data_IF_914131162356
#
_entry.id   IF_914131162356
#
_cell.length_a   1.000
_cell.length_b   1.000
_cell.length_c   1.000
_cell.angle_alpha   90.00
_cell.angle_beta   90.00
_cell.angle_gamma   90.00
#
_symmetry.space_group_name_H-M   'P 1'
#
loop_
_entity.id
_entity.type
_entity.pdbx_description
1 polymer ?
#
# COMPACT_ATOMS: atom_id res chain seq x y z
N UNK A 1 0.23 -39.40 90.01
CA UNK A 1 -0.07 -40.15 89.09
C UNK A 1 -1.52 -40.47 88.38
N UNK A 2 -1.80 -39.79 87.05
CA UNK A 2 -2.30 -40.49 86.18
C UNK A 2 -2.33 -39.78 84.96
N UNK A 3 -1.64 -40.01 83.88
CA UNK A 3 -1.58 -39.72 82.47
C UNK A 3 -2.73 -39.72 81.48
N UNK A 4 -3.29 -38.67 81.13
CA UNK A 4 -4.33 -38.87 79.68
C UNK A 4 -3.55 -37.98 78.62
N UNK A 5 -3.35 -39.01 77.48
CA UNK A 5 -3.31 -38.88 76.67
C UNK A 5 -3.50 -38.06 75.71
N UNK A 6 -2.92 -37.50 74.78
CA UNK A 6 -3.16 -36.47 73.55
C UNK A 6 -3.13 -37.71 72.57
N UNK A 7 -4.66 -37.45 71.71
CA UNK A 7 -4.83 -37.36 70.23
C UNK A 7 -6.19 -37.66 69.86
N UNK A 8 -6.33 -36.52 69.12
CA UNK A 8 -7.83 -36.13 68.25
C UNK A 8 -8.64 -36.11 68.35
N UNK A 9 -9.33 -34.79 68.21
CA UNK A 9 -10.43 -34.48 67.82
C UNK A 9 -10.43 -32.98 66.36
N UNK A 10 -10.21 -33.32 65.51
CA UNK A 10 -10.24 -32.14 64.28
C UNK A 10 -11.65 -31.66 63.80
N UNK A 11 -11.61 -30.33 64.36
CA UNK A 11 -11.78 -29.47 63.04
C UNK A 11 -13.17 -28.36 63.30
N UNK A 12 -12.05 -27.28 63.09
CA UNK A 12 -12.80 -26.14 62.37
C UNK A 12 -13.82 -25.13 63.43
N UNK A 13 -13.09 -24.30 63.79
CA UNK A 13 -14.18 -22.68 64.07
C UNK A 13 -12.84 -21.63 63.89
N UNK A 14 -12.20 -21.88 62.73
CA UNK A 14 -11.80 -20.37 61.69
C UNK A 14 -12.56 -19.64 62.09
N UNK A 15 -12.40 -18.67 62.83
CA UNK A 15 -12.35 -17.28 63.06
C UNK A 15 -12.11 -16.53 61.55
N UNK A 16 -12.47 -16.25 61.11
CA UNK A 16 -12.12 -15.51 59.75
C UNK A 16 -11.96 -14.12 60.42
N UNK A 17 -10.75 -13.39 60.52
CA UNK A 17 -10.37 -12.13 60.63
C UNK A 17 -11.19 -10.93 59.45
N UNK A 18 -11.65 -10.36 60.11
CA UNK A 18 -12.94 -9.85 59.43
C UNK A 18 -11.41 -8.21 59.03
N UNK A 19 -11.35 -8.12 57.91
CA UNK A 19 -10.02 -7.35 57.64
C UNK A 19 -10.40 -5.97 58.64
N UNK A 20 -9.79 -5.30 59.13
CA UNK A 20 -10.14 -3.41 59.76
C UNK A 20 -10.58 -3.07 58.31
N UNK A 21 -11.47 -1.96 58.67
CA UNK A 21 -11.63 -1.04 57.67
C UNK A 21 -10.65 -0.03 58.25
N UNK A 22 -9.35 0.00 57.44
CA UNK A 22 -8.34 1.20 57.22
C UNK A 22 -7.96 0.89 55.70
N UNK A 23 -8.64 2.02 55.37
CA UNK A 23 -8.63 3.06 53.75
C UNK A 23 -7.66 3.88 53.92
N UNK A 24 -6.12 2.93 53.95
CA UNK A 24 -5.13 3.83 54.07
C UNK A 24 -4.58 3.55 52.28
N UNK A 25 -5.15 4.96 51.62
CA UNK A 25 -4.65 5.23 50.32
C UNK A 25 -3.17 5.69 50.11
N UNK A 26 -2.50 4.98 50.82
CA UNK A 26 -0.82 4.88 49.92
C UNK A 26 -0.61 4.14 49.04
N UNK A 27 -0.90 4.53 48.09
CA UNK A 27 -0.90 3.56 47.12
C UNK A 27 0.37 4.61 46.20
N UNK A 28 1.71 5.04 46.78
CA UNK A 28 2.62 5.10 46.39
C UNK A 28 3.39 3.82 45.76
N UNK A 29 2.90 3.45 44.71
CA UNK A 29 3.56 2.67 43.49
C UNK A 29 5.19 3.22 43.23
N UNK A 30 5.93 3.05 44.10
CA UNK A 30 7.15 3.16 44.05
C UNK A 30 8.11 1.63 42.95
N UNK A 31 8.26 2.00 41.88
CA UNK A 31 9.08 1.50 41.12
C UNK A 31 10.53 1.36 41.72
N UNK A 32 11.03 0.23 42.50
CA UNK A 32 12.04 0.65 42.84
C UNK A 32 12.83 -0.55 42.00
N UNK A 33 14.38 0.29 41.58
CA UNK A 33 15.36 -0.27 40.89
C UNK A 33 14.86 -1.89 40.72
N UNK A 34 14.93 -2.52 41.67
CA UNK A 34 15.22 -4.11 41.90
C UNK A 34 14.05 -5.05 41.97
N UNK A 35 13.16 -4.21 41.63
CA UNK A 35 11.67 -5.40 41.60
C UNK A 35 11.69 -5.66 40.15
N UNK A 36 11.42 -7.23 40.53
CA UNK A 36 11.33 -7.62 38.66
C UNK A 36 9.80 -7.70 38.06
N UNK A 37 9.26 -7.39 38.66
CA UNK A 37 7.67 -7.02 37.89
C UNK A 37 7.22 -5.39 37.50
N UNK A 38 8.30 -5.01 37.63
CA UNK A 38 7.88 -3.22 37.67
C UNK A 38 7.97 -2.77 36.15
N UNK A 39 7.60 -3.35 34.93
CA UNK A 39 7.19 -3.04 33.39
C UNK A 39 5.80 -3.50 33.44
N UNK A 40 4.91 -2.27 32.90
CA UNK A 40 3.85 -2.07 32.29
C UNK A 40 3.43 -1.34 31.16
N UNK A 41 2.87 -1.69 30.02
CA UNK A 41 2.62 -1.29 28.97
C UNK A 41 0.91 -1.05 28.98
N UNK A 42 0.22 -0.65 28.47
CA UNK A 42 -0.73 -0.97 26.95
C UNK A 42 -0.83 -1.69 26.37
N UNK A 43 -1.68 -3.17 26.30
CA UNK A 43 -1.85 -3.82 24.90
C UNK A 43 -3.37 -3.77 24.54
N UNK A 44 -3.42 -3.15 23.24
CA UNK A 44 -4.46 -3.15 22.68
C UNK A 44 -4.26 -4.37 21.35
N UNK A 45 -5.26 -4.67 21.07
CA UNK A 45 -5.78 -6.19 19.83
C UNK A 45 -7.32 -5.26 19.25
N UNK A 46 -7.10 -5.17 18.26
CA UNK A 46 -8.29 -5.06 17.43
C UNK A 46 -9.42 -6.43 17.47
N UNK A 47 -10.38 -6.29 17.40
CA UNK A 47 -11.39 -7.70 17.24
C UNK A 47 -11.37 -8.16 16.07
N UNK A 48 -10.98 -7.42 15.22
CA UNK A 48 -10.97 -7.76 13.57
C UNK A 48 -10.00 -8.06 12.94
N UNK A 49 -8.73 -8.02 13.57
CA UNK A 49 -7.53 -8.41 12.98
C UNK A 49 -6.84 -9.58 13.88
N UNK A 50 -7.16 -9.44 15.04
CA UNK A 50 -6.90 -10.58 16.11
C UNK A 50 -5.39 -10.92 16.31
N UNK A 51 -4.66 -10.55 15.00
CA UNK A 51 -3.22 -10.81 15.13
C UNK A 51 -2.18 -9.90 15.17
N UNK A 52 -2.98 -8.53 15.02
CA UNK A 52 -1.97 -7.75 15.05
C UNK A 52 -2.19 -7.07 16.38
N UNK A 53 -1.14 -7.18 17.49
CA UNK A 53 -1.18 -6.81 18.66
C UNK A 53 -0.51 -5.24 18.81
N UNK A 54 -0.77 -4.17 19.49
CA UNK A 54 0.41 -2.98 19.35
C UNK A 54 0.22 -2.23 21.03
N UNK A 55 0.99 -1.65 21.16
CA UNK A 55 2.30 -1.50 22.47
C UNK A 55 1.58 -0.34 23.15
N UNK A 56 1.04 0.51 23.79
CA UNK A 56 1.51 2.03 24.08
C UNK A 56 1.70 2.22 25.72
N UNK A 57 2.34 3.50 26.02
CA UNK A 57 2.66 4.23 26.74
C UNK A 57 1.80 4.86 27.24
N UNK A 58 1.42 5.17 28.97
CA UNK A 58 0.49 6.57 29.30
C UNK A 58 1.24 8.01 29.09
N UNK A 59 0.67 8.72 27.94
CA UNK A 59 0.77 9.74 28.60
C UNK A 59 0.93 10.23 30.03
N UNK A 60 2.08 10.71 30.39
CA UNK A 60 2.64 11.49 31.52
C UNK A 60 1.46 12.93 32.16
N UNK A 61 0.84 13.56 31.22
CA UNK A 61 0.14 14.91 31.70
C UNK A 61 -1.55 13.41 31.76
N UNK A 62 -1.98 13.41 31.28
CA UNK A 62 -3.59 12.53 31.24
C UNK A 62 -3.73 10.94 32.00
N UNK A 63 -2.17 10.40 31.34
CA UNK A 63 -2.17 8.96 32.09
C UNK A 63 -3.32 7.84 31.61
N UNK A 64 -4.47 8.20 31.39
CA UNK A 64 -5.66 7.38 30.10
C UNK A 64 -5.41 7.44 29.03
N UNK A 65 -4.84 8.37 28.25
CA UNK A 65 -4.11 8.23 26.66
C UNK A 65 -3.08 7.90 26.15
N UNK A 66 -3.34 7.05 25.29
CA UNK A 66 -2.30 6.28 24.87
C UNK A 66 -1.17 7.11 23.70
N UNK A 67 0.01 6.94 24.41
CA UNK A 67 1.35 7.71 23.85
C UNK A 67 2.58 6.47 23.38
N UNK A 68 2.73 7.06 21.99
CA UNK A 68 4.08 6.07 21.48
C UNK A 68 4.74 5.88 22.11
N UNK A 69 5.79 4.34 22.51
CA UNK A 69 6.98 4.28 23.49
C UNK A 69 8.15 4.71 22.07
N UNK A 70 9.16 5.25 22.34
CA UNK A 70 10.52 5.03 22.12
C UNK A 70 11.09 3.99 21.55
N UNK A 71 11.69 3.60 22.51
CA UNK A 71 12.62 2.78 22.65
C UNK A 71 13.09 1.83 23.01
N UNK A 72 11.87 0.82 23.60
CA UNK A 72 11.91 -0.05 24.90
C UNK A 72 11.63 -1.50 24.06
N UNK A 73 11.16 -0.99 23.15
CA UNK A 73 11.03 -3.11 22.31
C UNK A 73 11.02 -2.87 20.57
N UNK A 74 11.62 -3.70 19.72
CA UNK A 74 12.07 -3.52 18.15
C UNK A 74 10.59 -4.07 17.50
N UNK A 75 9.84 -4.47 18.29
CA UNK A 75 8.55 -4.72 17.79
C UNK A 75 7.94 -3.65 17.71
N UNK A 76 7.84 -2.57 18.23
CA UNK A 76 6.91 -1.21 17.76
C UNK A 76 7.83 -0.64 16.87
N UNK A 77 6.75 0.23 16.09
CA UNK A 77 5.68 0.58 15.42
C UNK A 77 5.24 -0.81 15.29
N UNK A 78 4.15 -1.58 15.34
CA UNK A 78 3.37 -2.63 14.68
C UNK A 78 2.88 -2.13 13.61
N UNK A 79 2.18 -3.10 12.58
CA UNK A 79 1.62 -2.68 11.05
C UNK A 79 0.91 -1.88 11.39
N UNK A 80 0.74 -0.74 10.91
CA UNK A 80 0.18 0.70 10.84
C UNK A 80 -1.50 0.26 10.68
N UNK A 81 -2.27 0.27 11.22
CA UNK A 81 -3.74 0.15 11.38
C UNK A 81 -4.39 1.90 11.38
N UNK A 82 -5.49 1.90 10.79
CA UNK A 82 -6.17 2.95 10.80
C UNK A 82 -6.37 3.14 12.16
N UNK A 83 -6.91 4.71 12.22
CA UNK A 83 -6.64 5.26 13.77
C UNK A 83 -5.94 4.70 14.65
N UNK A 84 -4.85 3.66 14.57
CA UNK A 84 -3.59 3.59 15.68
C UNK A 84 -2.59 3.32 15.20
N UNK A 85 -2.16 4.74 14.15
CA UNK A 85 -0.94 4.62 13.86
C UNK A 85 0.12 5.57 15.08
N UNK A 86 1.35 4.34 14.76
CA UNK A 86 2.47 4.64 15.79
C UNK A 86 3.84 4.81 15.49
N UNK A 87 3.60 5.08 14.04
CA UNK A 87 5.41 5.39 13.91
C UNK A 87 5.36 4.50 12.12
N UNK A 88 6.96 4.54 11.73
CA UNK A 88 7.15 3.53 10.79
C UNK A 88 8.23 2.74 11.18
N UNK A 89 8.24 2.14 11.17
CA UNK A 89 9.99 0.89 11.27
C UNK A 89 10.52 0.68 9.99
N UNK A 90 12.02 0.65 10.71
CA UNK A 90 13.35 0.49 9.65
C UNK A 90 12.67 -0.98 8.56
N UNK A 91 12.08 -1.71 9.65
CA UNK A 91 12.05 -3.17 8.91
C UNK A 91 10.81 -3.06 7.32
N UNK A 92 10.08 -2.76 7.92
CA UNK A 92 8.75 -1.77 7.32
C UNK A 92 9.20 -0.31 6.12
N UNK A 93 10.16 0.05 6.59
CA UNK A 93 10.82 1.61 5.28
C UNK A 93 11.36 0.74 3.80
N UNK A 94 12.31 -0.53 4.44
CA UNK A 94 12.84 -1.15 3.45
C UNK A 94 12.02 -2.05 2.98
N UNK A 95 10.66 -2.93 3.32
CA UNK A 95 9.84 -2.77 2.26
C UNK A 95 8.95 -1.70 1.56
N UNK A 96 8.38 -1.12 2.13
CA UNK A 96 8.19 -0.22 1.10
C UNK A 96 8.36 0.89 0.36
N UNK A 97 9.78 0.69 0.32
CA UNK A 97 11.27 1.94 -0.62
C UNK A 97 10.81 3.06 -0.02
N UNK A 98 11.02 3.13 1.54
CA UNK A 98 11.23 4.16 1.86
C UNK A 98 12.80 4.62 2.49
N UNK A 99 13.16 5.43 2.19
CA UNK A 99 14.89 5.78 2.52
C UNK A 99 14.65 6.08 4.02
N UNK A 100 15.24 4.77 4.55
CA UNK A 100 16.08 4.94 5.59
C UNK A 100 17.44 5.24 6.20
N UNK A 101 17.36 6.34 7.00
CA UNK A 101 17.67 7.38 7.48
C UNK A 101 19.47 7.18 8.00
N UNK A 102 20.26 7.28 8.22
CA UNK A 102 22.07 6.44 8.65
C UNK A 102 21.65 6.90 10.11
N UNK A 103 21.23 8.43 10.46
CA UNK A 103 21.01 8.33 11.90
C UNK A 103 19.47 8.60 12.10
N UNK A 104 19.13 8.83 13.26
CA UNK A 104 18.27 9.54 13.76
C UNK A 104 18.14 10.87 13.83
N UNK A 105 17.53 11.41 12.65
CA UNK A 105 17.54 13.47 12.24
C UNK A 105 15.88 13.21 11.39
N UNK A 106 16.05 14.52 11.29
CA UNK A 106 14.58 15.23 11.16
C UNK A 106 15.19 16.41 9.93
N UNK A 107 14.97 15.31 8.71
CA UNK A 107 15.53 15.75 7.64
C UNK A 107 14.86 15.21 6.92
N UNK A 108 14.70 15.79 5.35
CA UNK A 108 14.19 15.25 4.37
C UNK A 108 14.38 13.92 3.78
N UNK A 109 13.49 13.10 3.34
CA UNK A 109 13.54 11.49 2.93
C UNK A 109 14.26 11.52 1.64
N UNK A 110 15.55 11.66 1.77
CA UNK A 110 16.10 11.44 0.51
C UNK A 110 16.97 9.82 0.16
N UNK A 111 16.59 9.61 -1.10
CA UNK A 111 16.89 8.45 -1.18
C UNK A 111 18.33 8.41 -2.02
N UNK A 112 18.80 7.83 -1.20
CA UNK A 112 20.48 7.72 -1.59
C UNK A 112 20.52 6.62 -2.75
N UNK A 113 21.90 7.17 -3.82
CA UNK A 113 22.70 6.80 -4.85
C UNK A 113 22.55 5.07 -4.50
N UNK A 114 21.89 4.21 -5.23
CA UNK A 114 22.21 2.96 -4.46
C UNK A 114 21.87 1.85 -6.12
N UNK A 115 22.87 0.77 -6.06
CA UNK A 115 22.91 -0.01 -8.04
C UNK A 115 21.32 -0.28 -7.97
N UNK A 116 20.91 -0.41 -6.91
CA UNK A 116 18.88 -0.67 -7.48
C UNK A 116 18.22 0.73 -8.58
N UNK A 117 18.52 1.81 -7.42
CA UNK A 117 18.01 3.12 -8.02
C UNK A 117 18.65 3.38 -9.53
N UNK A 118 19.86 3.12 -9.53
CA UNK A 118 20.56 3.12 -11.17
C UNK A 118 19.99 2.24 -11.83
N UNK A 119 19.41 0.93 -11.58
CA UNK A 119 19.09 0.26 -12.20
C UNK A 119 17.68 0.42 -12.67
N UNK A 120 16.60 0.45 -11.52
CA UNK A 120 15.45 0.84 -11.73
C UNK A 120 15.51 2.07 -12.76
N UNK A 121 16.03 2.92 -12.68
CA UNK A 121 16.52 4.20 -13.51
C UNK A 121 16.41 4.20 -14.54
N UNK A 122 17.63 3.59 -15.45
CA UNK A 122 18.21 2.78 -16.45
C UNK A 122 16.95 1.72 -17.02
N UNK A 123 16.22 1.14 -16.66
CA UNK A 123 14.92 0.07 -17.04
C UNK A 123 13.90 1.33 -17.34
N UNK A 124 13.64 2.48 -16.47
CA UNK A 124 12.71 3.32 -16.46
C UNK A 124 12.89 3.96 -18.41
N UNK A 125 13.99 4.35 -18.34
CA UNK A 125 14.67 5.23 -19.36
C UNK A 125 14.81 4.12 -20.57
N UNK A 126 15.31 2.95 -20.67
CA UNK A 126 14.85 1.78 -21.65
C UNK A 126 12.97 1.90 -22.15
N UNK A 127 12.30 1.85 -20.82
CA UNK A 127 11.10 1.38 -21.08
C UNK A 127 10.56 3.02 -22.00
N UNK A 128 11.20 4.09 -21.81
CA UNK A 128 9.75 5.08 -22.19
C UNK A 128 10.46 5.36 -23.84
N UNK A 129 12.14 4.84 -23.55
CA UNK A 129 12.75 4.93 -25.24
C UNK A 129 12.06 3.86 -26.33
N UNK A 130 11.46 2.98 -25.63
CA UNK A 130 10.60 1.64 -26.18
C UNK A 130 9.84 2.15 -26.63
N UNK A 131 8.62 2.84 -25.90
CA UNK A 131 7.31 3.55 -26.03
C UNK A 131 7.36 4.66 -26.83
N UNK A 132 8.42 5.62 -27.09
CA UNK A 132 8.44 6.67 -27.98
C UNK A 132 8.87 6.11 -29.35
N UNK A 133 10.04 5.30 -29.52
CA UNK A 133 10.02 4.58 -30.69
C UNK A 133 8.90 3.85 -31.20
N UNK A 134 8.17 3.14 -30.57
CA UNK A 134 6.35 2.13 -30.66
C UNK A 134 5.42 3.30 -31.18
N UNK A 135 5.39 4.37 -30.45
CA UNK A 135 4.91 5.52 -31.12
C UNK A 135 4.82 6.24 -32.30
N UNK A 136 5.82 6.36 -32.40
CA UNK A 136 6.78 7.04 -33.86
C UNK A 136 6.44 6.21 -34.80
N UNK A 137 6.77 4.92 -34.71
CA UNK A 137 6.34 3.80 -35.74
C UNK A 137 4.97 3.76 -35.84
N UNK A 138 3.79 3.72 -35.16
CA UNK A 138 2.49 3.88 -35.57
C UNK A 138 2.56 4.95 -35.71
N UNK A 139 2.99 6.47 -35.70
CA UNK A 139 2.74 7.69 -36.29
C UNK A 139 3.04 7.73 -38.05
N UNK A 140 4.29 7.14 -38.31
CA UNK A 140 4.70 6.76 -39.94
C UNK A 140 3.69 5.88 -40.50
N UNK A 141 3.41 4.70 -39.49
CA UNK A 141 2.15 3.57 -40.33
C UNK A 141 1.05 4.13 -40.41
N UNK A 142 0.64 4.67 -40.01
CA UNK A 142 -0.44 5.91 -40.37
C UNK A 142 -0.55 7.20 -41.43
N UNK A 143 0.63 7.91 -41.42
CA UNK A 143 0.65 8.46 -42.59
C UNK A 143 1.22 7.90 -44.13
N UNK A 144 1.87 6.81 -43.78
CA UNK A 144 1.91 5.96 -45.30
C UNK A 144 0.54 5.55 -45.62
N UNK A 145 -0.08 4.98 -44.78
CA UNK A 145 -1.68 4.51 -44.92
C UNK A 145 -2.09 5.46 -45.44
N UNK A 146 -2.48 6.98 -44.84
CA UNK A 146 -3.12 8.35 -45.50
C UNK A 146 -2.50 8.86 -46.89
N UNK A 147 -1.16 8.89 -46.60
CA UNK A 147 -0.49 9.37 -47.98
C UNK A 147 -0.91 8.37 -49.40
N UNK A 148 -0.62 7.01 -48.77
CA UNK A 148 -1.55 5.70 -50.41
C UNK A 148 -2.61 6.01 -50.43
N UNK A 149 -3.39 6.29 -49.70
CA UNK A 149 -4.91 6.88 -50.12
C UNK A 149 -5.30 7.67 -50.98
N UNK A 150 -4.64 8.65 -50.58
CA UNK A 150 -4.20 10.29 -51.19
C UNK A 150 -3.91 9.77 -52.52
N UNK A 151 -2.59 9.22 -52.72
CA UNK A 151 -2.61 8.93 -53.78
C UNK A 151 -3.40 8.01 -54.49
N UNK A 152 -3.91 6.81 -54.25
CA UNK A 152 -5.10 6.29 -55.02
C UNK A 152 -6.02 7.04 -55.52
N UNK A 153 -6.82 7.88 -54.54
CA UNK A 153 -7.67 8.60 -54.72
C UNK A 153 -7.40 9.53 -56.09
N UNK A 154 -6.17 10.20 -56.15
CA UNK A 154 -5.45 10.91 -57.31
C UNK A 154 -5.55 9.87 -58.66
N UNK A 155 -5.10 8.76 -58.02
CA UNK A 155 -4.86 7.90 -59.32
C UNK A 155 -6.67 7.53 -60.00
N UNK A 156 -7.65 7.57 -58.72
CA UNK A 156 -9.20 7.21 -59.44
C UNK A 156 -9.24 8.82 -60.30
N UNK A 157 -8.82 10.02 -59.80
CA UNK A 157 -9.57 11.28 -60.12
C UNK A 157 -8.61 11.09 -61.96
N UNK A 158 -7.22 11.21 -61.63
CA UNK A 158 -7.03 10.52 -63.39
C UNK A 158 -7.58 9.59 -64.26
N UNK A 159 -7.72 8.51 -63.55
CA UNK A 159 -8.35 7.35 -64.29
C UNK A 159 -9.84 8.12 -65.20
N UNK A 160 -11.15 8.41 -63.95
CA UNK A 160 -11.83 9.42 -64.65
C UNK A 160 -11.69 10.36 -65.84
N UNK A 161 -10.74 10.87 -65.45
CA UNK A 161 -10.46 12.31 -66.35
C UNK A 161 -10.09 11.63 -67.81
N UNK A 162 -9.12 10.76 -67.97
CA UNK A 162 -8.76 9.88 -68.96
C UNK A 162 -9.94 9.13 -69.57
N UNK A 163 -10.90 8.36 -68.81
CA UNK A 163 -12.11 7.96 -69.38
C UNK A 163 -12.91 8.48 -70.01
N UNK A 164 -13.25 10.38 -69.37
CA UNK A 164 -13.89 11.22 -69.73
C UNK A 164 -13.62 11.77 -70.80
N UNK A 165 -12.27 11.79 -71.15
CA UNK A 165 -11.31 12.63 -72.46
C UNK A 165 -11.41 11.42 -73.52
N UNK A 166 -11.32 10.32 -73.59
CA UNK A 166 -11.40 9.21 -74.14
C UNK A 166 -13.06 8.97 -74.75
N UNK A 167 -14.21 9.52 -74.23
CA UNK A 167 -15.68 8.52 -73.84
C UNK A 167 -15.67 7.57 -73.23
N UNK A 168 -14.78 6.71 -72.61
CA UNK A 168 -14.97 5.52 -72.50
C UNK A 168 -15.68 5.39 -71.25
N UNK A 169 -17.22 4.58 -71.03
CA UNK A 169 -17.96 4.52 -70.06
C UNK A 169 -17.58 3.28 -69.56
N UNK A 170 -17.50 2.79 -67.97
CA UNK A 170 -17.07 1.37 -67.76
C UNK A 170 -18.03 1.26 -66.90
N UNK A 171 -19.83 0.74 -67.60
CA UNK A 171 -20.91 0.42 -67.78
C UNK A 171 -21.31 -0.58 -68.26
N UNK A 172 -20.23 -1.53 -69.02
CA UNK A 172 -20.33 -2.46 -69.44
C UNK A 172 -20.12 -2.20 -71.05
N UNK A 173 -20.69 -3.05 -71.94
CA UNK A 173 -20.18 -2.95 -73.52
C UNK A 173 -21.96 -2.08 -73.91
N UNK A 174 -22.48 -2.14 -73.53
CA UNK A 174 -24.16 -1.27 -73.79
C UNK A 174 -23.84 -0.29 -73.53
N UNK A 175 -25.16 0.82 -74.39
CA UNK A 175 -25.15 2.35 -74.63
C UNK A 175 -25.83 2.86 -73.27
N UNK A 176 -25.98 3.88 -72.95
CA UNK A 176 -26.48 4.53 -72.16
C UNK A 176 -27.93 4.84 -71.78
N UNK A 177 -28.20 4.25 -72.89
CA UNK A 177 -29.90 3.67 -72.89
C UNK A 177 -30.38 2.43 -71.42
N UNK A 178 -29.38 1.99 -71.27
CA UNK A 178 -29.30 0.70 -70.18
C UNK A 178 -29.68 1.20 -69.13
N UNK A 179 -28.28 2.33 -68.92
CA UNK A 179 -28.23 2.52 -67.54
C UNK A 179 -28.96 3.80 -67.54
N UNK A 180 -29.92 4.59 -68.93
CA UNK A 180 -31.69 5.61 -68.23
C UNK A 180 -32.46 4.56 -67.83
N UNK A 181 -32.78 3.33 -68.23
CA UNK A 181 -33.89 2.67 -67.98
C UNK A 181 -33.77 2.36 -66.13
N UNK A 182 -32.69 2.34 -65.74
CA UNK A 182 -32.29 2.09 -64.19
C UNK A 182 -32.88 0.52 -63.67
N UNK A 183 -33.32 0.06 -64.66
CA UNK A 183 -33.58 -1.39 -64.02
C UNK A 183 -32.84 -2.68 -63.59
N UNK A 184 -31.65 -2.20 -63.23
CA UNK A 184 -30.29 -2.85 -63.21
C UNK A 184 -29.00 -2.27 -62.41
N UNK A 185 -28.91 -1.15 -61.72
CA UNK A 185 -28.33 -0.43 -61.30
C UNK A 185 -27.47 0.38 -62.42
#
# INVERSE_FOLDING_TARGET
MLQHTSLLCRKAIQAYPVPPRARNYERRWSSSRTNPYNRMFWRNVLNEDFARPSFWVSDFRHKYLAKHGMDYQGRVPASPAPGTYQGFSDVHKILANHPKPQRESRHLPVMPMTPRVVFEHAQEKRIDYMKKMHRDRRLVGQLRTHEFWGWYMKLQRVRGRWCKEHGVSSRGVYGPAVDAAELWG
#
